data_IF_019711538002
#
_entry.id   IF_019711538002
#
_cell.length_a   1.000
_cell.length_b   1.000
_cell.length_c   1.000
_cell.angle_alpha   90.00
_cell.angle_beta   90.00
_cell.angle_gamma   90.00
#
_symmetry.space_group_name_H-M   'P 1'
#
loop_
_entity.id
_entity.type
_entity.pdbx_description
1 polymer ?
#
# COMPACT_ATOMS: atom_id res chain seq x y z
N UNK A 1 24.98 6.38 47.80
CA UNK A 1 23.87 5.89 46.98
C UNK A 1 23.23 6.80 45.97
N UNK A 2 23.66 7.20 45.06
CA UNK A 2 23.25 8.51 43.73
C UNK A 2 21.99 7.66 43.07
N UNK A 3 20.60 7.88 43.44
CA UNK A 3 19.55 7.94 42.24
C UNK A 3 19.68 8.13 40.78
N UNK A 4 20.20 7.48 39.59
CA UNK A 4 20.42 7.91 38.03
C UNK A 4 19.13 8.00 37.48
N UNK A 5 19.06 9.67 37.57
CA UNK A 5 18.17 10.36 36.68
C UNK A 5 18.00 10.06 35.48
N UNK A 6 17.18 9.49 34.64
CA UNK A 6 17.15 8.85 33.57
C UNK A 6 16.51 10.42 32.81
N UNK A 7 17.15 11.31 31.64
CA UNK A 7 17.17 12.75 30.93
C UNK A 7 16.27 11.82 29.71
N UNK A 8 15.04 12.87 29.06
CA UNK A 8 15.02 12.79 28.04
C UNK A 8 13.36 12.79 27.56
N UNK A 9 12.46 12.68 28.54
CA UNK A 9 10.81 13.06 27.58
C UNK A 9 10.85 14.67 27.14
N UNK A 10 10.94 15.09 26.25
CA UNK A 10 10.65 16.38 25.77
C UNK A 10 9.63 16.57 25.74
N UNK A 11 8.61 17.09 26.74
CA UNK A 11 7.33 17.36 26.69
C UNK A 11 7.14 18.83 25.80
N UNK A 12 6.11 18.39 24.92
CA UNK A 12 6.39 20.15 23.91
C UNK A 12 5.37 20.72 25.15
N UNK A 13 5.67 22.33 25.09
CA UNK A 13 5.28 23.19 26.04
C UNK A 13 3.95 23.85 25.60
N UNK A 14 2.93 23.91 25.17
CA UNK A 14 1.03 23.57 24.76
C UNK A 14 0.99 24.83 25.78
N UNK A 15 1.78 26.23 24.76
CA UNK A 15 1.34 27.84 25.00
C UNK A 15 0.40 27.90 24.49
N UNK A 16 0.14 27.71 22.89
CA UNK A 16 -0.87 27.90 21.80
C UNK A 16 -1.04 27.19 20.89
N UNK A 17 -2.49 26.09 21.40
CA UNK A 17 -2.54 25.28 20.40
C UNK A 17 -1.98 24.04 20.13
N UNK A 18 -1.44 23.26 20.69
CA UNK A 18 -1.17 21.95 20.01
C UNK A 18 -2.05 21.62 19.20
N UNK A 19 -2.45 21.86 18.24
CA UNK A 19 -3.16 20.96 16.91
C UNK A 19 -2.38 20.11 16.05
N UNK A 20 -2.35 18.87 17.10
CA UNK A 20 -1.53 17.43 16.03
C UNK A 20 -2.25 17.56 14.93
N UNK A 21 -1.62 18.17 13.80
CA UNK A 21 -1.65 17.45 12.25
C UNK A 21 -1.01 16.59 11.94
N UNK A 22 -1.46 15.32 12.61
CA UNK A 22 -1.37 13.84 11.86
C UNK A 22 -1.39 14.15 10.36
N UNK A 23 0.11 15.04 9.72
CA UNK A 23 -0.24 14.97 8.46
C UNK A 23 -0.26 12.82 8.48
N UNK A 24 -1.16 12.76 7.89
CA UNK A 24 -1.86 11.21 7.40
C UNK A 24 -0.07 11.59 6.15
N UNK A 25 0.24 10.58 6.20
CA UNK A 25 1.29 10.11 5.15
C UNK A 25 0.33 9.42 4.18
N UNK A 26 0.36 9.97 2.92
CA UNK A 26 -0.29 9.15 1.74
C UNK A 26 -0.05 7.97 1.84
N UNK A 27 -0.96 6.71 1.77
CA UNK A 27 -0.44 5.59 2.14
C UNK A 27 -0.41 5.13 0.32
N UNK A 28 0.48 4.45 -0.31
CA UNK A 28 0.71 3.98 -1.33
C UNK A 28 -0.23 2.89 -1.31
N UNK A 29 -0.67 2.80 -2.58
CA UNK A 29 -1.89 2.11 -3.07
C UNK A 29 -1.41 1.17 -4.19
N UNK A 30 -1.08 -0.59 -4.12
CA UNK A 30 -1.03 -1.15 -4.94
C UNK A 30 -2.16 -2.05 -5.33
N UNK A 31 -2.31 -1.94 -6.39
CA UNK A 31 -3.28 -2.52 -7.50
C UNK A 31 -2.71 -4.10 -8.16
N UNK A 32 -3.43 -5.29 -7.76
CA UNK A 32 -2.87 -6.31 -8.63
C UNK A 32 -4.05 -7.12 -9.20
N UNK A 33 -3.80 -7.37 -10.34
CA UNK A 33 -5.09 -8.18 -11.08
C UNK A 33 -4.26 -9.05 -12.43
N UNK A 34 -5.04 -10.40 -12.63
CA UNK A 34 -4.66 -11.19 -13.94
C UNK A 34 -5.51 -10.92 -15.10
N UNK A 35 -4.44 -10.59 -16.01
CA UNK A 35 -5.28 -10.45 -17.43
C UNK A 35 -6.29 -11.14 -17.97
N UNK A 36 -6.81 -11.78 -17.39
CA UNK A 36 -7.85 -13.02 -18.20
C UNK A 36 -8.94 -13.09 -17.09
N UNK A 37 -8.58 -12.08 -15.93
CA UNK A 37 -9.92 -11.99 -14.93
C UNK A 37 -11.33 -11.33 -16.02
N UNK A 38 -12.36 -11.36 -15.08
CA UNK A 38 -13.39 -10.80 -16.20
C UNK A 38 -14.19 -9.61 -17.09
N UNK A 39 -12.64 -8.76 -16.43
CA UNK A 39 -12.60 -7.43 -16.98
C UNK A 39 -10.97 -6.91 -16.18
N UNK A 40 -10.13 -5.98 -16.62
CA UNK A 40 -9.50 -5.31 -16.44
C UNK A 40 -9.67 -3.92 -16.39
N UNK A 41 -11.35 -3.62 -17.07
CA UNK A 41 -11.36 -1.94 -16.91
C UNK A 41 -11.27 -1.57 -15.32
N UNK A 42 -12.00 -2.46 -14.32
CA UNK A 42 -11.89 -1.76 -13.18
C UNK A 42 -10.55 -1.20 -12.41
N UNK A 43 -9.56 -1.59 -13.17
CA UNK A 43 -8.48 -1.61 -12.55
C UNK A 43 -7.93 -0.16 -12.79
N UNK A 44 -8.06 -0.04 -14.65
CA UNK A 44 -7.55 1.67 -14.95
C UNK A 44 -8.49 2.10 -14.30
N UNK A 45 -9.50 2.06 -14.48
CA UNK A 45 -10.33 3.24 -13.76
C UNK A 45 -10.27 3.82 -12.29
N UNK A 46 -9.88 2.81 -11.56
CA UNK A 46 -9.03 3.17 -10.21
C UNK A 46 -8.28 4.03 -10.52
N UNK A 47 -6.93 3.34 -11.42
CA UNK A 47 -5.71 4.21 -11.26
C UNK A 47 -6.15 6.09 -12.05
N UNK A 48 -7.01 5.56 -12.54
CA UNK A 48 -7.03 7.20 -13.19
C UNK A 48 -7.32 8.00 -12.18
N UNK A 49 -8.29 7.70 -11.60
CA UNK A 49 -9.07 8.12 -10.36
C UNK A 49 -7.75 8.86 -9.12
N UNK A 50 -6.67 7.15 -8.73
CA UNK A 50 -5.59 7.51 -8.16
C UNK A 50 -4.74 8.82 -8.19
N UNK A 51 -4.35 8.72 -9.67
CA UNK A 51 -4.01 9.93 -10.55
C UNK A 51 -4.16 11.19 -10.75
N UNK A 52 -5.74 10.95 -10.43
CA UNK A 52 -6.39 12.60 -10.31
C UNK A 52 -6.34 13.08 -9.15
N UNK A 53 -6.68 12.48 -8.06
CA UNK A 53 -5.97 12.61 -6.56
C UNK A 53 -4.62 12.69 -6.30
N UNK A 54 -4.06 12.53 -7.43
CA UNK A 54 -2.54 12.44 -6.59
C UNK A 54 -1.95 11.63 -5.53
N UNK A 55 -2.50 10.75 -5.74
CA UNK A 55 -2.26 9.19 -4.65
C UNK A 55 -1.30 8.67 -5.52
N UNK A 56 -0.19 8.40 -4.48
CA UNK A 56 1.35 7.46 -4.96
C UNK A 56 0.53 5.87 -4.81
N UNK A 57 0.31 5.10 -6.11
CA UNK A 57 0.02 3.92 -6.68
C UNK A 57 0.54 3.85 -7.61
N UNK A 58 0.64 1.98 -8.07
CA UNK A 58 1.37 1.33 -9.00
C UNK A 58 0.18 0.43 -9.42
N UNK A 59 -0.33 0.21 -10.55
CA UNK A 59 -0.95 -0.99 -11.08
C UNK A 59 -0.24 -2.01 -12.10
N UNK A 60 -0.45 -3.15 -11.39
CA UNK A 60 0.13 -4.60 -12.31
C UNK A 60 -0.96 -5.32 -12.78
N UNK A 61 -0.71 -5.83 -13.72
CA UNK A 61 -1.59 -6.47 -14.41
C UNK A 61 -0.49 -7.86 -14.84
N UNK A 62 -1.03 -8.68 -14.43
CA UNK A 62 0.05 -10.15 -14.18
C UNK A 62 -0.45 -11.07 -15.90
N UNK A 63 0.35 -11.97 -16.32
CA UNK A 63 -0.05 -12.63 -17.78
C UNK A 63 -0.85 -13.24 -17.06
N UNK A 64 -1.79 -14.13 -17.98
CA UNK A 64 -2.99 -15.08 -17.42
C UNK A 64 -2.74 -16.50 -16.69
N UNK A 65 -3.65 -16.42 -15.94
CA UNK A 65 -3.36 -17.31 -14.91
C UNK A 65 -4.22 -18.84 -15.43
N UNK A 66 -4.43 -19.89 -15.41
CA UNK A 66 -5.27 -20.89 -15.66
C UNK A 66 -5.48 -20.97 -17.08
N UNK A 67 -6.99 -21.14 -17.51
CA UNK A 67 -7.65 -20.92 -18.90
C UNK A 67 -8.87 -20.59 -18.80
N UNK A 68 -9.50 -20.30 -17.72
CA UNK A 68 -10.77 -20.15 -17.57
C UNK A 68 -10.73 -17.98 -16.97
N UNK A 69 -11.86 -17.60 -17.20
CA UNK A 69 -11.59 -16.45 -16.57
C UNK A 69 -11.95 -16.34 -14.89
N UNK A 70 -12.70 -17.42 -14.46
CA UNK A 70 -12.60 -17.78 -13.43
C UNK A 70 -11.25 -17.75 -12.39
N UNK A 71 -10.48 -18.52 -13.26
CA UNK A 71 -8.91 -19.00 -13.13
C UNK A 71 -7.96 -17.53 -12.78
N UNK A 72 -8.50 -16.69 -13.81
CA UNK A 72 -8.22 -15.29 -13.02
C UNK A 72 -8.22 -14.50 -12.37
N UNK A 73 -9.84 -14.61 -11.92
CA UNK A 73 -9.98 -13.90 -10.87
C UNK A 73 -9.69 -14.35 -9.44
N UNK A 74 -9.61 -15.90 -9.41
CA UNK A 74 -9.00 -16.07 -8.69
C UNK A 74 -7.03 -16.10 -8.10
N UNK A 75 -6.71 -15.50 -9.39
CA UNK A 75 -5.32 -15.85 -9.54
C UNK A 75 -4.56 -15.30 -7.69
N UNK A 76 -5.06 -14.41 -6.82
CA UNK A 76 -4.40 -14.44 -5.76
C UNK A 76 -4.19 -15.80 -5.01
N UNK A 77 -5.17 -17.07 -5.10
CA UNK A 77 -4.72 -18.27 -4.64
C UNK A 77 -4.24 -18.79 -5.49
N UNK A 78 -4.36 -18.74 -7.18
CA UNK A 78 -3.57 -19.94 -7.64
C UNK A 78 -2.40 -19.49 -8.36
N UNK A 79 -1.85 -18.55 -7.77
CA UNK A 79 -0.44 -17.90 -8.58
C UNK A 79 0.17 -16.69 -7.45
N UNK A 80 0.34 -17.57 -6.10
CA UNK A 80 0.80 -16.67 -5.11
C UNK A 80 2.58 -16.54 -5.62
N UNK A 81 3.62 -17.45 -6.01
CA UNK A 81 4.52 -17.04 -6.40
C UNK A 81 4.77 -15.94 -7.45
N UNK A 82 3.77 -15.43 -8.47
CA UNK A 82 3.86 -15.03 -9.33
C UNK A 82 3.74 -13.24 -8.74
N UNK A 83 3.08 -12.75 -7.40
CA UNK A 83 2.80 -11.72 -7.15
C UNK A 83 3.56 -11.64 -5.71
N UNK A 84 3.62 -12.46 -5.03
CA UNK A 84 3.93 -12.71 -3.75
C UNK A 84 5.13 -11.70 -3.36
N UNK A 85 6.72 -11.78 -4.54
CA UNK A 85 7.61 -10.83 -4.46
C UNK A 85 7.19 -9.60 -5.01
N UNK A 86 6.11 -9.06 -5.86
CA UNK A 86 6.31 -7.94 -6.03
C UNK A 86 5.42 -7.15 -4.52
N UNK A 87 4.79 -7.56 -4.35
CA UNK A 87 3.81 -7.07 -3.21
C UNK A 87 4.80 -6.75 -2.08
N UNK A 88 5.34 -8.15 -1.29
CA UNK A 88 6.54 -7.40 -0.81
C UNK A 88 7.47 -6.54 -0.59
N UNK A 89 8.06 -6.91 -2.33
CA UNK A 89 8.91 -5.25 -2.48
C UNK A 89 7.98 -4.04 -2.70
N UNK A 90 6.82 -4.58 -2.57
CA UNK A 90 6.11 -2.79 -2.74
C UNK A 90 5.93 -2.18 -0.93
N UNK A 91 5.87 -3.41 -0.19
CA UNK A 91 5.30 -3.27 0.88
C UNK A 91 6.88 -2.94 1.91
N UNK A 92 7.55 -3.29 1.40
CA UNK A 92 9.17 -3.06 1.74
C UNK A 92 9.75 -1.61 1.88
N UNK A 93 9.21 -0.94 0.67
CA UNK A 93 9.57 -0.28 0.02
C UNK A 93 8.88 1.21 0.86
N UNK A 94 7.55 1.25 1.04
CA UNK A 94 6.38 2.03 1.98
C UNK A 94 6.13 1.89 2.74
N UNK A 95 6.11 1.04 3.75
CA UNK A 95 5.46 0.48 5.17
C UNK A 95 6.47 0.31 6.21
N UNK A 96 8.26 0.23 5.93
CA UNK A 96 9.34 -0.07 6.50
C UNK A 96 9.43 1.18 7.52
N UNK A 97 9.41 0.65 8.84
CA UNK A 97 9.81 1.81 10.17
C UNK A 97 11.03 1.44 10.58
#
# INVERSE_FOLDING_TARGET
MPLLLVPGSIRPNCANGCELRQTMQPAPIMLIQAANDYSIAPSYSLVDELERLHKPHLLKIYPRVGQTSGDGHNFLYLAIPRWEHDVFGFLDEYVKH
#
